data_IF_138968508211
#
_entry.id   IF_138968508211
#
_cell.length_a   1.000
_cell.length_b   1.000
_cell.length_c   1.000
_cell.angle_alpha   90.00
_cell.angle_beta   90.00
_cell.angle_gamma   90.00
#
_symmetry.space_group_name_H-M   'P 1'
#
loop_
_entity.id
_entity.type
_entity.pdbx_description
1 polymer ?
#
# COMPACT_ATOMS: atom_id res chain seq x y z
N UNK A 1 40.80 -28.64 40.06
CA UNK A 1 40.30 -28.36 41.04
C UNK A 1 39.61 -27.32 41.02
N UNK A 2 37.89 -27.25 42.01
CA UNK A 2 37.05 -27.08 43.09
C UNK A 2 35.69 -26.26 42.34
N UNK A 3 34.90 -26.98 42.07
CA UNK A 3 33.48 -27.16 43.07
C UNK A 3 32.81 -26.04 42.88
N UNK A 4 31.39 -26.61 43.00
CA UNK A 4 30.46 -26.24 43.90
C UNK A 4 29.85 -24.99 44.19
N UNK A 5 28.71 -24.68 43.77
CA UNK A 5 26.89 -25.02 44.66
C UNK A 5 26.16 -24.17 44.43
N UNK A 6 25.49 -24.89 43.15
CA UNK A 6 23.49 -24.73 44.07
C UNK A 6 23.33 -24.19 45.11
N UNK A 7 22.04 -24.01 44.01
CA UNK A 7 21.02 -22.95 45.27
C UNK A 7 19.60 -22.86 44.12
N UNK A 8 18.61 -23.86 44.67
CA UNK A 8 17.21 -23.79 44.21
C UNK A 8 16.52 -22.96 45.02
N UNK A 9 14.92 -22.22 44.66
CA UNK A 9 14.10 -22.28 45.60
C UNK A 9 13.24 -21.89 44.43
N UNK A 10 11.40 -22.55 44.37
CA UNK A 10 10.53 -22.90 43.69
C UNK A 10 10.11 -21.61 44.51
N UNK A 11 8.66 -21.03 43.88
CA UNK A 11 7.32 -20.38 44.07
C UNK A 11 6.60 -20.51 42.97
N UNK A 12 5.87 -21.25 43.20
CA UNK A 12 4.20 -21.52 42.71
C UNK A 12 3.29 -20.89 43.52
N UNK A 13 2.91 -19.77 42.88
CA UNK A 13 1.35 -19.27 43.49
C UNK A 13 0.06 -19.85 42.41
N UNK A 14 -0.47 -20.52 42.31
CA UNK A 14 -1.89 -20.31 41.97
C UNK A 14 -2.88 -19.24 42.43
N UNK A 15 -3.46 -18.81 41.60
CA UNK A 15 -5.11 -17.95 42.41
C UNK A 15 -5.64 -18.27 41.29
N UNK A 16 -7.16 -18.54 41.83
CA UNK A 16 -8.09 -19.04 41.29
C UNK A 16 -9.21 -18.70 40.20
N UNK A 17 -10.20 -19.14 39.63
CA UNK A 17 -11.00 -18.61 38.76
C UNK A 17 -12.24 -18.21 39.61
N UNK A 18 -12.80 -17.07 39.02
CA UNK A 18 -14.46 -16.38 39.84
C UNK A 18 -15.11 -16.69 38.28
N UNK A 19 -15.59 -17.67 38.54
CA UNK A 19 -17.15 -17.33 37.22
C UNK A 19 -17.95 -16.65 38.49
N UNK A 20 -18.39 -15.95 37.54
CA UNK A 20 -20.27 -15.07 37.29
C UNK A 20 -20.72 -15.42 36.09
N UNK A 21 -21.90 -16.13 35.90
CA UNK A 21 -22.79 -15.82 35.07
C UNK A 21 -23.81 -15.30 35.51
N UNK A 22 -24.49 -14.11 34.61
CA UNK A 22 -25.74 -13.54 34.38
C UNK A 22 -26.20 -13.67 32.92
N UNK A 23 -27.72 -14.22 33.43
CA UNK A 23 -28.40 -14.45 32.18
C UNK A 23 -29.01 -13.62 31.46
N UNK A 24 -29.36 -13.36 30.26
CA UNK A 24 -30.80 -13.15 29.49
C UNK A 24 -31.07 -12.19 29.53
N UNK A 25 -31.38 -11.09 28.31
CA UNK A 25 -32.79 -11.04 28.15
C UNK A 25 -32.48 -10.98 26.17
N UNK A 26 -33.58 -11.31 25.51
CA UNK A 26 -34.12 -11.40 24.03
C UNK A 26 -34.63 -10.23 24.01
N UNK A 27 -34.38 -9.18 23.09
CA UNK A 27 -35.25 -8.63 22.26
C UNK A 27 -35.53 -8.31 20.68
N UNK A 28 -36.22 -9.01 20.36
CA UNK A 28 -36.67 -9.00 18.64
C UNK A 28 -37.04 -7.68 18.05
N UNK A 29 -36.19 -6.92 17.42
CA UNK A 29 -37.38 -5.97 16.64
C UNK A 29 -36.47 -6.33 15.48
N UNK A 30 -37.52 -6.55 14.53
CA UNK A 30 -37.88 -6.93 13.19
C UNK A 30 -37.78 -5.54 12.68
N UNK A 31 -37.00 -5.05 11.78
CA UNK A 31 -37.48 -3.98 10.96
C UNK A 31 -37.12 -4.09 9.16
N UNK A 32 -37.95 -4.18 8.81
CA UNK A 32 -38.18 -4.02 7.32
C UNK A 32 -37.60 -2.84 6.58
N UNK A 33 -36.69 -2.55 5.98
CA UNK A 33 -36.60 -1.58 5.18
C UNK A 33 -36.80 -1.74 3.49
N UNK A 34 -37.75 -1.19 3.08
CA UNK A 34 -38.03 -1.48 1.46
C UNK A 34 -37.10 -0.38 0.99
N UNK A 35 -36.49 -1.44 0.02
CA UNK A 35 -35.90 -0.78 -1.17
C UNK A 35 -36.54 0.21 -2.04
N UNK A 36 -36.64 1.46 -2.28
CA UNK A 36 -37.44 1.80 -3.74
C UNK A 36 -36.34 2.29 -4.52
N UNK A 37 -36.51 1.37 -5.91
CA UNK A 37 -35.90 1.55 -7.12
C UNK A 37 -36.56 2.83 -7.52
N UNK A 38 -36.06 4.01 -7.81
CA UNK A 38 -36.26 4.81 -8.82
C UNK A 38 -35.68 5.10 -10.37
N UNK A 39 -36.48 4.28 -10.98
CA UNK A 39 -36.22 4.27 -12.82
C UNK A 39 -36.60 5.46 -13.09
N UNK A 40 -35.61 5.85 -14.48
CA UNK A 40 -35.86 6.66 -15.63
C UNK A 40 -36.20 7.91 -15.61
N UNK A 41 -35.57 8.68 -16.05
CA UNK A 41 -35.77 10.08 -17.31
C UNK A 41 -34.82 10.56 -18.39
N UNK A 42 -35.32 9.44 -19.31
CA UNK A 42 -34.94 10.35 -20.82
C UNK A 42 -35.19 11.57 -21.44
N UNK A 43 -34.12 12.04 -21.79
CA UNK A 43 -34.45 13.94 -22.47
C UNK A 43 -33.41 13.76 -23.37
N UNK A 44 -34.14 13.21 -24.60
CA UNK A 44 -33.97 14.00 -25.78
C UNK A 44 -34.36 15.42 -26.07
N UNK A 45 -32.95 16.18 -26.47
CA UNK A 45 -33.52 17.61 -27.03
C UNK A 45 -32.30 17.54 -27.98
N UNK A 46 -32.44 17.64 -28.97
CA UNK A 46 -32.45 18.14 -30.82
C UNK A 46 -32.37 19.72 -31.25
N UNK A 47 -31.23 20.12 -31.65
CA UNK A 47 -30.96 20.80 -33.02
C UNK A 47 -31.23 22.35 -32.62
N UNK A 48 -30.24 22.88 -33.14
CA UNK A 48 -30.06 24.09 -34.56
C UNK A 48 -28.73 24.29 -34.16
N UNK A 49 -28.95 24.35 -35.63
CA UNK A 49 -27.55 25.17 -36.87
C UNK A 49 -27.72 26.65 -36.68
N UNK A 50 -26.62 27.46 -36.49
CA UNK A 50 -26.44 28.82 -36.58
C UNK A 50 -25.32 29.25 -37.37
N UNK A 51 -24.75 29.15 -38.38
CA UNK A 51 -23.79 29.30 -39.24
C UNK A 51 -23.62 31.27 -39.11
N UNK A 52 -22.72 31.70 -39.44
CA UNK A 52 -22.11 33.31 -39.37
C UNK A 52 -20.70 33.28 -39.67
N UNK A 53 -20.35 33.71 -40.90
CA UNK A 53 -19.04 33.93 -41.08
C UNK A 53 -19.21 35.30 -41.44
N UNK A 54 -17.52 36.01 -40.54
CA UNK A 54 -17.09 37.46 -40.78
C UNK A 54 -15.84 37.52 -40.44
N UNK A 55 -14.79 37.73 -41.46
CA UNK A 55 -13.90 38.48 -41.43
C UNK A 55 -12.71 38.97 -40.94
N UNK A 56 -12.05 38.79 -41.42
CA UNK A 56 -10.73 39.22 -40.58
C UNK A 56 -10.24 40.27 -40.58
N UNK A 57 -9.36 40.92 -39.80
CA UNK A 57 -8.53 42.06 -39.30
C UNK A 57 -7.24 41.70 -38.09
N UNK A 58 -6.55 42.11 -38.89
CA UNK A 58 -5.11 42.12 -38.32
C UNK A 58 -4.77 42.74 -37.15
N UNK A 59 -4.07 42.35 -36.42
CA UNK A 59 -3.67 43.30 -34.89
C UNK A 59 -2.25 42.41 -34.48
N UNK A 60 -1.23 42.99 -34.73
CA UNK A 60 0.04 43.04 -34.32
C UNK A 60 0.39 43.17 -32.97
N UNK A 61 0.03 42.35 -32.05
CA UNK A 61 0.44 41.87 -30.81
C UNK A 61 1.53 41.53 -30.85
N UNK A 62 2.64 41.76 -30.46
CA UNK A 62 4.03 41.33 -29.46
C UNK A 62 3.44 40.36 -28.70
N UNK A 63 3.39 39.42 -28.65
CA UNK A 63 2.56 38.80 -26.93
C UNK A 63 4.08 37.86 -26.77
N UNK A 64 4.64 38.49 -25.39
CA UNK A 64 5.69 37.83 -24.88
C UNK A 64 5.06 36.37 -24.78
N UNK A 65 5.87 35.50 -24.76
CA UNK A 65 5.95 34.31 -25.22
C UNK A 65 6.11 33.29 -23.69
N UNK A 66 5.15 33.61 -22.56
CA UNK A 66 5.30 33.26 -21.38
C UNK A 66 5.21 31.79 -21.49
N UNK A 67 6.81 31.30 -21.40
CA UNK A 67 6.67 29.81 -20.84
C UNK A 67 5.55 28.93 -20.36
N UNK A 68 4.51 28.48 -21.20
CA UNK A 68 3.72 28.03 -20.73
C UNK A 68 4.49 26.33 -20.06
N UNK A 69 5.20 26.44 -18.95
CA UNK A 69 5.63 25.16 -18.34
C UNK A 69 4.60 24.34 -18.55
N UNK A 70 4.86 23.07 -19.38
CA UNK A 70 4.43 21.96 -19.23
C UNK A 70 3.98 21.61 -18.41
N UNK A 71 2.82 22.07 -17.42
CA UNK A 71 2.57 21.38 -16.02
C UNK A 71 2.23 19.94 -16.37
N UNK A 72 2.60 19.01 -15.28
CA UNK A 72 2.67 17.78 -15.06
C UNK A 72 1.36 17.04 -15.36
N UNK A 73 1.23 15.79 -15.42
CA UNK A 73 -0.43 15.46 -15.52
C UNK A 73 -0.61 15.29 -13.97
N UNK A 74 -1.61 15.49 -12.93
CA UNK A 74 -1.50 15.37 -11.98
C UNK A 74 -1.45 16.66 -10.96
N UNK A 75 -0.54 17.27 -11.53
CA UNK A 75 0.54 18.69 -10.43
C UNK A 75 -1.09 19.17 -9.95
N UNK A 76 -1.80 20.16 -10.55
CA UNK A 76 -2.89 20.72 -10.00
C UNK A 76 -3.73 20.29 -8.66
N UNK A 77 -3.49 18.85 -8.55
CA UNK A 77 -4.32 17.83 -7.39
C UNK A 77 -3.44 17.69 -6.32
N UNK A 78 -1.95 17.87 -6.47
CA UNK A 78 -1.01 17.94 -5.98
C UNK A 78 0.01 16.49 -6.17
N UNK A 79 0.83 16.96 -5.03
CA UNK A 79 2.57 16.15 -5.72
C UNK A 79 2.20 14.18 -5.76
N UNK A 80 0.68 13.88 -5.21
CA UNK A 80 0.57 12.78 -4.74
C UNK A 80 0.12 12.01 -6.22
N UNK A 81 -0.66 13.07 -6.90
CA UNK A 81 -1.39 12.48 -8.16
C UNK A 81 -0.50 12.42 -9.12
N UNK A 82 0.76 13.30 -9.43
CA UNK A 82 1.49 12.99 -10.26
C UNK A 82 2.23 11.59 -10.14
N UNK A 83 2.48 11.35 -8.39
CA UNK A 83 3.32 9.56 -8.76
C UNK A 83 2.16 8.63 -8.56
N UNK A 84 0.44 9.10 -8.05
CA UNK A 84 0.17 7.80 -8.72
C UNK A 84 -0.10 7.82 -10.44
N UNK A 85 0.22 9.26 -10.82
CA UNK A 85 -0.65 9.04 -12.12
C UNK A 85 1.49 8.20 -13.24
N UNK A 86 2.64 7.85 -12.57
CA UNK A 86 3.22 8.02 -12.83
C UNK A 86 3.28 5.56 -12.58
N UNK A 87 2.95 6.01 -11.31
CA UNK A 87 2.84 4.36 -10.96
C UNK A 87 1.45 3.70 -12.23
N UNK A 88 0.16 4.26 -12.17
CA UNK A 88 -0.64 3.68 -12.89
C UNK A 88 0.02 3.78 -14.47
N UNK A 89 1.22 4.50 -14.86
CA UNK A 89 1.53 3.91 -15.92
C UNK A 89 2.61 3.03 -16.01
N UNK A 90 2.76 2.38 -15.05
CA UNK A 90 4.04 1.20 -14.89
C UNK A 90 3.12 -0.18 -15.09
N UNK A 91 1.93 0.01 -14.67
CA UNK A 91 0.84 -1.34 -14.41
C UNK A 91 0.64 -1.39 -16.22
N UNK A 92 0.72 -2.68 -16.12
CA UNK A 92 0.11 -3.48 -17.99
C UNK A 92 -1.41 -2.97 -17.63
N UNK A 93 -1.98 -3.49 -19.20
CA UNK A 93 -3.64 -2.96 -19.15
C UNK A 93 -4.15 -4.04 -18.51
N UNK A 94 -3.57 -4.91 -18.55
CA UNK A 94 -4.77 -5.66 -17.33
C UNK A 94 -4.59 -5.45 -15.79
N UNK A 95 -3.89 -4.68 -15.33
CA UNK A 95 -3.55 -4.06 -14.31
C UNK A 95 -4.64 -3.06 -13.88
N UNK A 96 -4.74 -1.86 -14.97
CA UNK A 96 -4.64 -0.78 -14.87
C UNK A 96 -5.40 -0.74 -16.36
N UNK A 97 -6.59 -0.86 -16.56
CA UNK A 97 -7.31 -1.00 -17.94
C UNK A 97 -7.46 0.23 -18.61
N UNK A 98 -7.57 1.25 -17.81
CA UNK A 98 -7.58 2.93 -18.50
C UNK A 98 -6.38 3.73 -18.32
N UNK A 99 -5.60 3.02 -17.42
CA UNK A 99 -4.07 3.89 -17.85
C UNK A 99 -2.76 3.30 -17.92
N UNK A 100 -2.98 1.70 -17.65
CA UNK A 100 -1.72 1.47 -17.92
C UNK A 100 -1.14 0.96 -19.14
N UNK A 101 0.43 1.19 -19.65
CA UNK A 101 0.95 1.04 -20.63
C UNK A 101 2.16 0.27 -20.58
N UNK A 102 2.82 -0.58 -19.75
CA UNK A 102 3.64 -1.22 -19.70
C UNK A 102 3.21 -2.66 -20.35
N UNK A 103 4.28 -2.66 -21.03
CA UNK A 103 4.09 -4.15 -21.37
C UNK A 103 4.42 -5.62 -20.46
N UNK A 104 3.76 -6.41 -20.76
CA UNK A 104 3.94 -7.71 -19.42
C UNK A 104 5.60 -8.05 -19.68
N UNK A 105 5.82 -8.26 -18.49
CA UNK A 105 7.64 -8.73 -18.21
C UNK A 105 7.05 -10.16 -18.68
N UNK A 106 8.16 -10.61 -20.00
CA UNK A 106 8.75 -11.81 -20.31
C UNK A 106 8.21 -13.05 -19.55
N UNK A 107 8.10 -13.39 -17.88
CA UNK A 107 8.01 -14.06 -17.00
C UNK A 107 7.08 -13.48 -15.93
N UNK A 108 6.27 -12.96 -16.43
CA UNK A 108 4.85 -12.75 -15.05
C UNK A 108 3.97 -13.54 -16.01
N UNK A 109 3.56 -14.48 -14.95
CA UNK A 109 2.44 -15.46 -15.24
C UNK A 109 1.12 -14.39 -14.94
N UNK A 110 0.21 -14.24 -15.42
CA UNK A 110 -1.25 -14.10 -15.02
C UNK A 110 -1.54 -13.99 -13.95
N UNK A 111 -2.38 -13.07 -12.52
CA UNK A 111 -2.96 -13.89 -11.51
C UNK A 111 -3.50 -15.26 -11.46
N UNK A 112 -4.21 -15.29 -12.56
CA UNK A 112 -5.14 -16.41 -12.73
C UNK A 112 -4.45 -17.91 -13.26
N UNK A 113 -3.10 -17.56 -13.53
CA UNK A 113 -2.11 -18.60 -14.08
C UNK A 113 -1.24 -19.20 -12.08
N UNK A 114 -1.23 -18.68 -11.58
CA UNK A 114 0.01 -18.52 -10.44
C UNK A 114 -0.83 -19.64 -9.43
N UNK A 115 0.09 -20.33 -9.30
CA UNK A 115 0.37 -21.66 -8.50
C UNK A 115 1.06 -21.84 -6.98
N UNK A 116 0.10 -20.81 -6.33
CA UNK A 116 0.60 -20.47 -4.80
C UNK A 116 0.81 -22.25 -4.01
N UNK A 117 2.30 -22.00 -3.55
CA UNK A 117 2.27 -22.98 -2.28
C UNK A 117 2.35 -22.21 -0.97
N UNK A 118 2.06 -22.94 0.38
CA UNK A 118 2.08 -22.46 1.49
C UNK A 118 3.63 -21.92 1.75
N UNK A 119 4.52 -22.63 0.85
CA UNK A 119 6.33 -22.50 1.49
C UNK A 119 6.29 -21.14 0.98
N UNK A 120 5.92 -20.98 -0.46
CA UNK A 120 6.52 -19.91 -1.40
C UNK A 120 5.78 -18.55 -0.65
N UNK A 121 4.02 -18.84 -0.04
CA UNK A 121 3.43 -17.70 0.60
C UNK A 121 4.49 -17.13 1.89
N UNK A 122 5.04 -18.26 2.56
CA UNK A 122 5.24 -18.23 3.83
C UNK A 122 6.34 -17.12 3.67
N UNK A 123 7.33 -17.97 2.81
CA UNK A 123 8.72 -16.87 2.38
C UNK A 123 8.04 -15.61 2.21
N UNK A 124 7.24 -15.11 0.93
CA UNK A 124 6.75 -13.91 0.82
C UNK A 124 6.17 -12.93 2.24
N UNK A 125 5.56 -13.54 3.12
CA UNK A 125 5.28 -12.82 4.38
C UNK A 125 6.67 -12.70 4.87
N UNK A 126 7.88 -13.24 5.20
CA UNK A 126 8.72 -12.91 6.01
C UNK A 126 9.67 -11.67 5.25
N UNK A 127 9.54 -12.40 4.12
CA UNK A 127 10.36 -10.97 2.57
C UNK A 127 9.95 -9.72 2.97
N UNK A 128 8.58 -10.06 2.91
CA UNK A 128 7.51 -8.80 2.92
C UNK A 128 7.74 -7.86 4.73
N UNK A 129 7.56 -8.53 5.21
CA UNK A 129 7.46 -8.18 6.77
C UNK A 129 9.51 -7.25 6.98
N UNK A 130 10.46 -7.81 6.60
CA UNK A 130 11.55 -7.48 6.18
C UNK A 130 11.77 -6.07 5.77
N UNK A 131 10.78 -5.84 4.19
CA UNK A 131 11.02 -4.46 4.22
C UNK A 131 9.93 -3.39 4.52
N UNK A 132 8.71 -3.86 5.30
CA UNK A 132 8.11 -3.04 6.38
C UNK A 132 8.50 -2.61 7.96
N UNK A 133 9.16 -3.73 8.23
CA UNK A 133 10.13 -3.09 9.35
C UNK A 133 11.23 -1.96 9.22
N UNK A 134 11.55 -2.13 8.00
CA UNK A 134 12.95 -1.15 7.67
C UNK A 134 12.12 -0.03 7.47
N UNK A 135 10.98 0.37 6.85
CA UNK A 135 10.03 1.72 6.34
C UNK A 135 9.61 2.19 7.74
N UNK A 136 8.98 1.04 8.32
CA UNK A 136 9.07 1.68 9.67
C UNK A 136 9.65 1.96 11.23
N UNK A 137 10.76 0.93 10.91
CA UNK A 137 12.25 1.93 11.24
C UNK A 137 12.85 2.72 11.14
N UNK A 138 13.06 3.50 9.80
CA UNK A 138 13.58 4.49 8.98
C UNK A 138 12.70 5.89 9.36
N UNK A 139 11.36 5.41 9.58
CA UNK A 139 10.41 7.12 9.46
C UNK A 139 10.61 6.78 11.42
N UNK A 140 10.44 6.37 12.17
CA UNK A 140 10.92 6.28 13.67
C UNK A 140 12.23 6.92 14.03
N UNK A 141 13.01 6.67 13.38
CA UNK A 141 14.47 6.91 13.47
C UNK A 141 14.61 8.36 14.10
N UNK A 142 13.99 9.42 13.15
CA UNK A 142 14.35 10.63 13.22
C UNK A 142 15.49 11.27 11.79
N UNK A 143 16.10 10.01 11.26
CA UNK A 143 17.04 10.22 10.36
C UNK A 143 16.85 11.54 9.20
N UNK A 144 15.41 11.86 9.00
CA UNK A 144 15.38 13.03 8.01
C UNK A 144 14.17 13.83 8.58
N UNK A 145 14.08 15.26 9.21
CA UNK A 145 13.23 15.66 10.17
C UNK A 145 11.73 15.68 8.85
N UNK A 146 11.98 14.81 7.95
CA UNK A 146 10.46 14.48 6.53
C UNK A 146 9.64 13.39 7.27
N UNK A 147 10.46 12.71 7.67
CA UNK A 147 10.12 11.29 8.42
C UNK A 147 9.20 11.19 9.63
N UNK A 148 9.35 12.64 10.48
CA UNK A 148 8.42 12.29 11.33
C UNK A 148 7.08 12.43 11.53
N UNK A 149 6.87 13.15 10.38
CA UNK A 149 4.91 13.15 9.81
C UNK A 149 4.66 11.43 8.88
N UNK A 150 5.52 10.79 8.93
CA UNK A 150 4.71 9.51 8.28
C UNK A 150 4.76 7.79 9.70
N UNK A 151 5.02 8.88 10.72
CA UNK A 151 5.38 7.91 12.03
C UNK A 151 3.24 7.78 12.10
N UNK A 152 3.16 6.68 12.89
CA UNK A 152 1.74 6.46 13.08
C UNK A 152 0.28 6.88 11.87
N UNK A 153 0.99 6.58 11.15
CA UNK A 153 -0.10 6.53 10.03
C UNK A 153 -1.24 5.62 10.02
N UNK A 154 -1.14 4.95 10.65
CA UNK A 154 -2.36 3.49 10.52
C UNK A 154 -1.66 2.74 9.75
N UNK A 155 -0.89 2.95 8.48
CA UNK A 155 -1.19 2.15 7.16
C UNK A 155 0.22 1.21 7.85
N UNK A 156 1.05 1.10 9.04
CA UNK A 156 2.03 0.13 9.16
C UNK A 156 1.64 -1.70 9.33
N UNK A 157 2.33 -2.32 9.03
CA UNK A 157 1.94 -3.57 8.49
C UNK A 157 3.08 -4.82 9.29
N UNK A 158 4.25 -4.26 9.98
CA UNK A 158 5.26 -4.94 10.38
C UNK A 158 4.62 -5.94 11.51
N UNK A 159 4.09 -5.10 12.62
CA UNK A 159 3.47 -6.20 13.51
C UNK A 159 2.65 -7.05 13.06
N UNK A 160 1.53 -6.52 12.37
CA UNK A 160 0.40 -8.18 12.12
C UNK A 160 1.07 -9.00 10.85
N UNK A 161 2.18 -8.26 10.07
CA UNK A 161 3.01 -9.75 9.48
C UNK A 161 3.70 -10.40 10.13
N UNK A 162 3.93 -10.12 11.70
CA UNK A 162 4.70 -10.84 12.80
C UNK A 162 3.62 -11.66 13.07
N UNK A 163 2.37 -11.38 13.65
CA UNK A 163 1.54 -12.16 14.32
C UNK A 163 0.61 -12.98 12.84
N UNK A 164 0.98 -12.62 11.98
CA UNK A 164 0.42 -13.36 10.62
C UNK A 164 1.06 -14.91 10.52
N UNK A 165 2.34 -14.25 10.29
CA UNK A 165 3.66 -15.77 10.34
C UNK A 165 3.69 -16.47 11.02
N UNK A 166 3.40 -15.60 12.47
CA UNK A 166 3.36 -17.14 14.12
C UNK A 166 2.28 -17.70 13.58
N UNK A 167 1.04 -17.11 13.19
CA UNK A 167 -0.48 -17.91 12.99
C UNK A 167 -0.08 -18.93 11.74
N UNK A 168 0.31 -18.80 10.75
CA UNK A 168 1.08 -19.59 9.72
C UNK A 168 1.74 -20.63 9.72
N UNK A 169 2.62 -20.71 10.79
CA UNK A 169 3.52 -21.61 11.45
C UNK A 169 3.20 -22.56 12.04
N UNK A 170 1.96 -21.89 13.13
CA UNK A 170 1.67 -23.05 13.67
C UNK A 170 0.74 -23.39 13.35
N UNK A 171 -0.51 -22.97 12.47
CA UNK A 171 -1.53 -23.72 11.99
C UNK A 171 -0.85 -24.91 10.89
N UNK A 172 -0.11 -24.95 10.04
CA UNK A 172 0.65 -25.58 9.15
C UNK A 172 1.65 -26.54 9.61
N UNK A 173 1.86 -26.64 10.46
CA UNK A 173 3.46 -27.10 11.27
C UNK A 173 4.76 -26.57 10.68
N UNK A 174 5.05 -25.53 9.96
CA UNK A 174 6.09 -24.84 9.35
C UNK A 174 6.83 -24.15 10.41
N UNK A 175 8.14 -24.10 10.02
CA UNK A 175 9.40 -23.05 10.42
C UNK A 175 9.52 -21.68 9.11
N UNK A 176 9.30 -21.04 10.35
CA UNK A 176 9.44 -19.38 9.43
C UNK A 176 10.51 -19.32 8.67
N UNK A 177 10.74 -18.82 7.70
CA UNK A 177 12.76 -19.16 6.68
C UNK A 177 13.15 -17.77 7.40
N UNK A 178 14.51 -17.80 7.29
CA UNK A 178 14.63 -16.29 7.58
C UNK A 178 14.70 -14.87 5.93
N UNK A 179 14.53 -14.05 6.55
CA UNK A 179 14.67 -13.17 5.18
C UNK A 179 15.83 -12.77 4.64
N UNK A 180 16.49 -13.92 3.47
CA UNK A 180 17.61 -13.87 2.92
C UNK A 180 17.99 -13.45 1.79
N UNK A 181 16.38 -13.05 0.98
CA UNK A 181 16.48 -12.82 -0.45
C UNK A 181 15.76 -11.25 -0.43
N UNK A 182 14.82 -11.25 -1.48
CA UNK A 182 14.24 -10.01 -1.84
C UNK A 182 13.94 -8.71 -1.04
N UNK A 183 13.14 -9.33 0.00
CA UNK A 183 13.22 -8.63 0.78
C UNK A 183 14.19 -7.81 1.95
N UNK A 184 14.95 -9.00 2.35
CA UNK A 184 16.21 -8.33 3.07
C UNK A 184 16.94 -7.52 1.68
N UNK A 185 17.04 -7.80 0.48
CA UNK A 185 18.35 -6.82 0.07
C UNK A 185 17.54 -5.74 -0.57
N UNK A 186 15.77 -5.20 -0.46
CA UNK A 186 14.89 -4.24 -0.70
C UNK A 186 14.79 -3.81 0.96
N UNK A 187 14.88 -4.43 2.09
CA UNK A 187 15.33 -3.57 3.02
C UNK A 187 16.60 -3.16 3.17
N UNK A 188 17.94 -3.54 3.15
CA UNK A 188 18.94 -2.87 3.17
C UNK A 188 19.11 -1.65 1.78
N UNK A 189 18.52 -1.55 0.73
CA UNK A 189 18.47 -0.27 -0.13
C UNK A 189 18.05 0.48 0.64
N UNK A 190 16.59 0.65 0.94
CA UNK A 190 15.62 1.26 1.80
C UNK A 190 16.94 2.23 2.73
N UNK A 191 17.43 1.31 3.25
CA UNK A 191 18.18 1.93 4.41
C UNK A 191 19.11 2.74 4.47
N UNK A 192 19.79 2.82 3.00
CA UNK A 192 20.85 3.26 2.06
C UNK A 192 20.42 3.88 1.71
N UNK A 193 19.09 4.44 0.78
CA UNK A 193 18.31 5.89 0.46
C UNK A 193 17.71 6.53 1.17
N UNK A 194 17.44 6.22 2.54
CA UNK A 194 16.89 7.35 3.11
C UNK A 194 17.87 7.98 4.01
N UNK A 195 19.00 8.17 3.77
CA UNK A 195 20.27 8.49 4.14
C UNK A 195 20.23 9.76 2.96
N UNK A 196 20.24 9.56 1.86
CA UNK A 196 20.80 9.98 0.90
C UNK A 196 20.27 10.60 0.07
N UNK A 197 18.81 10.23 -0.28
CA UNK A 197 17.64 10.17 -1.06
C UNK A 197 16.63 10.75 -0.25
N UNK A 198 16.18 11.46 0.79
CA UNK A 198 14.32 11.48 1.41
C UNK A 198 13.35 11.28 0.60
N UNK A 199 13.62 12.14 -0.34
CA UNK A 199 12.70 12.44 -1.54
C UNK A 199 12.10 10.79 -2.09
N UNK A 200 13.58 10.23 -2.39
CA UNK A 200 12.80 8.95 -3.45
C UNK A 200 12.68 7.86 -2.52
N UNK A 201 13.54 7.52 -0.91
CA UNK A 201 12.80 6.74 -0.12
C UNK A 201 10.68 7.18 0.07
N UNK A 202 10.77 9.00 0.41
CA UNK A 202 9.07 8.32 0.17
C UNK A 202 8.61 8.05 -1.28
N UNK A 203 9.15 7.78 -2.38
CA UNK A 203 8.23 7.50 -2.99
C UNK A 203 8.00 5.82 -2.82
N UNK A 204 9.44 5.10 -2.25
CA UNK A 204 9.03 3.93 -1.81
C UNK A 204 7.95 3.51 -0.98
N UNK A 205 7.91 4.52 -0.04
CA UNK A 205 7.32 4.47 1.21
C UNK A 205 5.44 4.47 0.34
N UNK A 206 5.22 5.65 -0.38
CA UNK A 206 3.76 5.99 -1.12
C UNK A 206 3.76 4.28 -2.12
N UNK A 207 4.71 3.50 -2.78
CA UNK A 207 4.24 2.68 -3.59
C UNK A 207 3.78 1.25 -2.91
N UNK A 208 4.68 1.04 -1.97
CA UNK A 208 5.07 -0.18 -1.37
C UNK A 208 3.44 0.34 -0.30
N UNK A 209 3.01 0.88 0.48
CA UNK A 209 1.97 0.89 1.49
C UNK A 209 0.42 0.99 0.54
N UNK A 210 0.45 2.00 -0.39
CA UNK A 210 -0.38 2.70 -1.43
C UNK A 210 -0.92 0.80 -2.28
N UNK A 211 -0.03 0.46 -2.93
CA UNK A 211 -0.32 -0.87 -3.53
C UNK A 211 -1.06 -1.85 -2.95
N UNK A 212 0.05 -2.01 -1.79
CA UNK A 212 -0.61 -2.88 -0.73
C UNK A 212 -2.17 -3.12 -0.26
N UNK A 213 -2.24 -1.44 -0.04
CA UNK A 213 -3.55 -1.34 -0.29
C UNK A 213 -4.98 -1.35 -0.74
N UNK A 214 -4.35 -1.52 -2.30
CA UNK A 214 -5.21 -1.58 -3.38
C UNK A 214 -4.92 -3.19 -3.87
N UNK A 215 -3.98 -3.24 -5.18
CA UNK A 215 -3.95 -4.39 -5.33
C UNK A 215 -3.18 -5.65 -4.68
N UNK A 216 -2.59 -5.20 -3.28
CA UNK A 216 -2.13 -6.31 -2.97
C UNK A 216 -3.42 -6.83 -2.00
N UNK A 217 -4.12 -6.59 -1.51
CA UNK A 217 -5.62 -6.57 -0.80
C UNK A 217 -6.38 -7.69 -1.79
N UNK A 218 -6.36 -7.60 -3.04
CA UNK A 218 -7.18 -8.24 -4.51
C UNK A 218 -6.11 -9.88 -4.57
N UNK A 219 -4.96 -9.74 -4.16
CA UNK A 219 -3.33 -10.60 -4.24
C UNK A 219 -4.13 -11.54 -2.80
N UNK A 220 -3.91 -10.85 -2.01
CA UNK A 220 -4.44 -11.85 -0.74
C UNK A 220 -5.81 -12.76 -0.63
N UNK A 221 -6.52 -12.09 -0.74
CA UNK A 221 -7.75 -12.60 -0.98
C UNK A 221 -7.58 -13.68 -1.90
N UNK A 222 -6.76 -13.91 -2.81
CA UNK A 222 -6.45 -14.82 -4.09
C UNK A 222 -6.26 -16.14 -3.57
N UNK A 223 -4.83 -15.32 -2.87
CA UNK A 223 -4.27 -16.30 -2.32
C UNK A 223 -5.41 -17.50 -1.49
N UNK A 224 -5.49 -16.59 -0.50
CA UNK A 224 -5.91 -16.98 0.39
C UNK A 224 -7.81 -18.06 -0.07
N UNK A 225 -7.77 -17.77 -0.99
CA UNK A 225 -8.76 -18.24 -1.66
C UNK A 225 -8.55 -20.09 -1.88
N UNK A 226 -6.86 -20.14 -2.59
CA UNK A 226 -6.29 -20.81 -3.39
C UNK A 226 -5.25 -22.40 -2.67
N UNK A 227 -5.40 -21.10 -0.88
CA UNK A 227 -4.34 -21.98 -0.33
C UNK A 227 -4.58 -22.21 1.35
N UNK A 228 -5.03 -21.23 1.92
CA UNK A 228 -5.61 -20.76 3.22
C UNK A 228 -6.89 -21.07 3.89
N UNK A 229 -7.89 -21.89 2.89
CA UNK A 229 -9.31 -21.93 3.10
C UNK A 229 -10.05 -20.90 3.47
N UNK A 230 -9.89 -19.77 2.67
CA UNK A 230 -10.53 -18.84 2.83
C UNK A 230 -10.49 -17.49 4.33
N UNK A 231 -9.19 -17.50 4.72
CA UNK A 231 -8.60 -17.58 5.97
C UNK A 231 -7.71 -15.85 5.14
N UNK A 232 -8.64 -14.66 5.54
CA UNK A 232 -7.94 -13.68 5.34
C UNK A 232 -7.10 -13.05 6.51
N UNK A 233 -5.44 -13.22 5.83
CA UNK A 233 -4.99 -12.74 6.95
C UNK A 233 -4.95 -10.88 7.85
N UNK A 234 -4.48 -10.69 8.65
CA UNK A 234 -4.47 -9.56 9.25
C UNK A 234 -3.88 -8.42 8.63
N UNK A 235 -2.27 -9.19 7.84
CA UNK A 235 -2.03 -7.91 6.94
C UNK A 235 -2.54 -7.41 5.87
N UNK A 236 -3.92 -7.93 5.38
CA UNK A 236 -4.48 -7.03 4.38
C UNK A 236 -5.69 -6.34 5.32
N UNK A 237 -6.15 -6.19 6.35
CA UNK A 237 -7.04 -5.59 6.80
C UNK A 237 -6.54 -3.95 8.12
N UNK A 238 -7.53 -3.59 8.55
CA UNK A 238 -7.31 -2.32 8.94
C UNK A 238 -7.77 -1.75 10.12
N UNK A 239 -7.82 -1.85 10.66
CA UNK A 239 -8.91 -1.99 12.18
C UNK A 239 -8.55 -0.45 12.65
N UNK A 240 -7.94 0.23 12.86
CA UNK A 240 -7.38 1.39 13.17
C UNK A 240 -9.01 2.81 12.97
N UNK A 241 -9.33 3.19 13.57
CA UNK A 241 -10.47 4.71 13.70
C UNK A 241 -10.42 4.71 12.45
N UNK A 242 -12.02 4.93 11.57
CA UNK A 242 -11.82 5.27 10.18
C UNK A 242 -11.72 4.53 9.45
N UNK A 243 -11.02 3.50 9.36
CA UNK A 243 -10.86 2.68 8.57
C UNK A 243 -9.63 2.84 7.86
N UNK A 244 -9.36 1.84 6.36
CA UNK A 244 -8.05 2.25 5.35
C UNK A 244 -8.27 3.35 4.96
N UNK A 245 -9.82 4.16 4.21
CA UNK A 245 -9.82 5.34 3.52
C UNK A 245 -9.38 6.38 4.49
N UNK A 246 -10.06 6.96 5.86
CA UNK A 246 -9.37 8.08 6.49
C UNK A 246 -7.87 7.69 6.48
N UNK A 247 -6.97 6.48 7.18
CA UNK A 247 -6.04 6.96 7.34
C UNK A 247 -5.00 7.03 5.60
N UNK A 248 -5.36 6.21 4.61
CA UNK A 248 -4.75 6.49 3.39
C UNK A 248 -4.98 8.03 3.11
N UNK A 249 -6.25 8.97 3.04
CA UNK A 249 -6.18 9.91 3.20
C UNK A 249 -5.59 10.92 3.73
N UNK A 250 -5.08 11.00 5.39
CA UNK A 250 -4.73 11.52 5.91
C UNK A 250 -2.68 11.43 5.31
N UNK A 251 -2.73 10.35 4.93
CA UNK A 251 -1.10 10.00 4.57
C UNK A 251 -1.46 10.48 3.67
N UNK A 252 -1.66 10.58 2.45
CA UNK A 252 -2.03 11.70 1.00
C UNK A 252 -1.78 12.94 1.59
N UNK A 253 -2.36 13.38 2.35
CA UNK A 253 -2.52 15.03 3.19
C UNK A 253 -0.86 15.34 3.35
N UNK A 254 -0.39 14.33 4.17
CA UNK A 254 1.15 14.71 4.64
C UNK A 254 1.98 14.58 3.43
N UNK A 255 1.99 13.82 2.92
CA UNK A 255 2.81 13.34 1.39
C UNK A 255 2.98 14.68 0.50
N UNK A 256 1.68 15.24 0.29
CA UNK A 256 1.58 16.53 -0.58
C UNK A 256 2.29 17.68 0.66
N UNK A 257 1.71 17.89 1.85
CA UNK A 257 2.56 18.65 2.43
C UNK A 257 4.01 18.60 2.78
N UNK A 258 4.45 17.61 2.67
CA UNK A 258 6.17 17.17 2.76
C UNK A 258 6.61 17.60 1.11
N UNK A 259 5.94 17.14 -0.14
CA UNK A 259 6.31 17.58 -1.30
C UNK A 259 6.38 19.02 -1.59
N UNK A 260 5.57 20.08 -0.16
CA UNK A 260 5.48 21.49 -1.32
C UNK A 260 7.08 22.21 -0.67
N UNK A 261 7.74 21.63 0.17
CA UNK A 261 9.08 21.99 0.60
C UNK A 261 9.92 21.45 -0.68
N UNK A 262 9.67 20.69 -1.26
CA UNK A 262 10.32 19.87 -2.36
C UNK A 262 10.91 20.76 -3.27
N UNK A 263 12.15 21.14 -4.30
CA UNK A 263 11.85 21.45 -5.25
C UNK A 263 11.68 20.54 -6.37
N UNK A 264 11.69 21.15 -7.82
CA UNK A 264 10.94 20.22 -8.38
C UNK A 264 11.74 19.21 -8.97
N UNK A 265 13.73 19.86 -9.03
CA UNK A 265 14.38 18.20 -9.21
C UNK A 265 14.17 17.46 -8.27
N UNK A 266 14.34 17.76 -6.96
CA UNK A 266 13.53 16.70 -6.08
C UNK A 266 12.09 15.56 -6.33
N UNK A 267 11.09 16.58 -6.63
CA UNK A 267 10.15 15.74 -7.57
C UNK A 267 10.49 14.86 -8.43
N UNK A 268 10.78 15.26 -9.27
CA UNK A 268 11.24 14.69 -10.36
C UNK A 268 12.50 13.39 -10.28
N UNK A 269 13.39 13.51 -9.54
CA UNK A 269 14.00 12.23 -9.01
C UNK A 269 12.95 11.07 -8.55
N UNK A 270 12.06 12.03 -7.24
CA UNK A 270 11.19 11.25 -6.36
C UNK A 270 10.26 10.16 -7.71
N UNK A 271 9.91 10.77 -8.55
CA UNK A 271 8.99 9.95 -9.78
C UNK A 271 10.04 9.19 -10.23
N UNK A 272 10.64 9.08 -10.88
CA UNK A 272 11.63 8.48 -11.15
C UNK A 272 12.07 7.00 -10.68
N UNK A 273 11.65 7.28 -9.91
CA UNK A 273 12.42 6.22 -8.53
C UNK A 273 10.99 5.10 -8.74
N UNK A 274 10.01 5.36 -8.97
CA UNK A 274 8.79 4.91 -9.02
C UNK A 274 9.43 3.14 -9.43
N UNK A 275 10.03 3.28 -10.73
CA UNK A 275 10.49 2.36 -11.82
C UNK A 275 11.05 0.97 -10.52
N UNK A 276 12.11 1.64 -9.97
CA UNK A 276 12.61 0.91 -9.19
C UNK A 276 11.73 0.38 -7.90
N UNK A 277 11.09 1.13 -6.98
CA UNK A 277 10.25 0.06 -6.36
C UNK A 277 9.43 -0.60 -7.16
N UNK A 278 8.65 -0.57 -8.28
CA UNK A 278 8.11 -1.33 -8.76
C UNK A 278 8.94 -2.81 -9.46
N UNK A 279 10.04 -2.73 -9.54
CA UNK A 279 11.22 -3.55 -9.98
C UNK A 279 11.41 -4.61 -8.49
N UNK A 280 11.56 -4.21 -7.37
CA UNK A 280 11.65 -4.35 -5.95
C UNK A 280 10.44 -4.99 -5.36
N UNK A 281 9.46 -4.64 -5.52
CA UNK A 281 7.87 -4.98 -5.16
C UNK A 281 8.02 -6.06 -6.18
N UNK A 282 7.89 -6.05 -7.19
CA UNK A 282 8.04 -7.44 -8.48
C UNK A 282 8.57 -8.33 -7.87
N UNK A 283 9.88 -8.62 -6.95
CA UNK A 283 10.78 -9.44 -6.88
C UNK A 283 9.89 -10.23 -5.64
N UNK A 284 9.36 -9.67 -4.85
CA UNK A 284 8.34 -10.31 -3.69
C UNK A 284 7.20 -10.93 -4.07
N UNK A 285 6.62 -10.03 -4.94
CA UNK A 285 5.53 -11.03 -5.80
C UNK A 285 5.45 -12.19 -6.26
N UNK A 286 6.95 -12.66 -6.97
CA UNK A 286 7.23 -13.39 -7.51
C UNK A 286 7.94 -14.72 -6.73
N UNK A 287 7.76 -14.45 -5.38
CA UNK A 287 7.46 -15.86 -4.39
C UNK A 287 6.54 -16.40 -4.58
N UNK A 288 5.03 -15.84 -4.49
CA UNK A 288 3.95 -16.51 -4.68
C UNK A 288 3.37 -17.15 -5.56
N UNK A 289 4.18 -16.51 -6.82
CA UNK A 289 3.20 -16.99 -8.04
C UNK A 289 4.11 -18.39 -8.89
#
# INVERSE_FOLDING_TARGET
MSACLIGSVAGVRAVAKAKTASTKTASTSSARMTIRAHSAGHGHGEMAAGGGAATAQGGHGHGHGGMMSDRRPGEKKGFVEEMRFVAMKLHTREQAPKEGKAEPAKEAKPMMQWQPTKEGYLRFLVESKAVYDAMEQIVASGASPMYGDFVDTGLERAEVLAADIEWFCETYQMTAPVADGPGAEYAQFLKDLSTTAPPEFICHFYNVYFAHSAGGRMIGRKVSEMILDNKELAFYKWEKPGGLEAQMTRTKAKLNDAAEKWSREEKDRCLEETGKSFELSGKLLRLIA
#
